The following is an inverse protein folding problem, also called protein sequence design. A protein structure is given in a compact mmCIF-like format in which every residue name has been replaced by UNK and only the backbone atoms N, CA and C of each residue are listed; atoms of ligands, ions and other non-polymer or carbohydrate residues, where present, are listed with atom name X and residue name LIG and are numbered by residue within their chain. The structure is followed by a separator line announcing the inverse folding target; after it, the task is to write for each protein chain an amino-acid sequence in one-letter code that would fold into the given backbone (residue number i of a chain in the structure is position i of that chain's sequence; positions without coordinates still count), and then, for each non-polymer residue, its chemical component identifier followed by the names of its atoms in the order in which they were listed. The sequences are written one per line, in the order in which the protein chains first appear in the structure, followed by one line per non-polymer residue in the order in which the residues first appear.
data_IF_779675155399
#
_entry.id   IF_779675155399
#
_cell.length_a   1.000
_cell.length_b   1.000
_cell.length_c   1.000
_cell.angle_alpha   90.00
_cell.angle_beta   90.00
_cell.angle_gamma   90.00
#
_symmetry.space_group_name_H-M   'P 1'
#
loop_
_entity.id
_entity.type
_entity.pdbx_description
1 polymer ?
#
# COMPACT_ATOMS: atom_id res chain seq x y z
N UNK A 1 4.03 -18.45 9.45
CA UNK A 1 2.69 -19.32 9.61
C UNK A 1 2.37 -18.78 7.57
N UNK A 2 2.57 -20.04 6.88
CA UNK A 2 2.59 -19.89 5.39
C UNK A 2 1.13 -18.66 4.93
N UNK A 3 1.70 -17.55 4.77
CA UNK A 3 1.10 -16.66 3.89
C UNK A 3 0.85 -16.90 2.56
N UNK A 4 -0.08 -17.57 1.76
CA UNK A 4 0.02 -17.86 0.37
C UNK A 4 -1.45 -16.88 -0.20
N UNK A 5 -1.48 -16.94 -1.63
CA UNK A 5 -2.78 -16.47 -1.99
C UNK A 5 -4.17 -16.63 -1.01
N UNK A 6 -4.00 -17.28 -1.22
CA UNK A 6 -5.73 -18.14 -0.54
C UNK A 6 -5.74 -17.33 0.41
N UNK A 7 -4.99 -17.37 1.66
CA UNK A 7 -5.11 -16.65 2.90
C UNK A 7 -5.25 -15.18 2.31
N UNK A 8 -4.72 -14.49 1.65
CA UNK A 8 -4.73 -13.42 1.53
C UNK A 8 -6.10 -12.76 1.03
N UNK A 9 -6.82 -14.23 -0.10
CA UNK A 9 -8.16 -14.13 -0.61
C UNK A 9 -9.16 -13.85 0.57
N UNK A 10 -8.94 -14.59 1.36
CA UNK A 10 -10.01 -15.08 2.74
C UNK A 10 -9.65 -14.57 3.78
N UNK A 11 -8.96 -13.47 4.28
CA UNK A 11 -8.08 -12.83 5.20
C UNK A 11 -8.84 -11.72 6.15
N UNK A 12 -9.42 -12.32 7.26
CA UNK A 12 -10.51 -11.47 7.53
C UNK A 12 -10.16 -9.97 8.14
N UNK A 13 -8.21 -10.17 8.27
CA UNK A 13 -7.58 -9.06 9.59
C UNK A 13 -7.50 -9.48 10.48
N UNK A 14 -8.30 -10.55 11.24
CA UNK A 14 -7.90 -11.44 12.57
C UNK A 14 -6.19 -11.87 12.42
N UNK A 15 -5.68 -11.16 12.78
CA UNK A 15 -4.06 -11.20 13.32
C UNK A 15 -3.42 -10.44 14.28
N UNK A 16 -3.36 -10.98 15.54
CA UNK A 16 -2.20 -10.14 16.31
C UNK A 16 -0.76 -9.39 15.20
N UNK A 17 -0.44 -8.47 15.34
CA UNK A 17 0.54 -7.78 14.19
C UNK A 17 1.81 -8.32 15.03
N UNK A 18 2.06 -8.84 16.47
CA UNK A 18 2.62 -9.07 16.82
C UNK A 18 3.40 -10.16 16.57
N UNK A 19 2.68 -11.32 15.89
CA UNK A 19 2.93 -12.63 15.45
C UNK A 19 3.49 -12.43 13.81
N UNK A 20 3.35 -11.48 13.32
CA UNK A 20 3.94 -11.37 12.01
C UNK A 20 5.28 -11.92 11.73
N UNK A 21 5.47 -12.51 10.63
CA UNK A 21 6.66 -12.76 9.93
C UNK A 21 6.78 -12.00 8.93
N UNK A 22 7.53 -11.18 9.23
CA UNK A 22 7.81 -9.84 7.89
C UNK A 22 8.37 -10.49 6.80
N UNK A 23 9.21 -11.62 6.98
CA UNK A 23 9.67 -12.24 5.48
C UNK A 23 8.72 -12.75 4.57
N UNK A 24 8.06 -13.60 5.10
CA UNK A 24 6.77 -14.70 4.90
C UNK A 24 5.46 -13.53 3.99
N UNK A 25 5.55 -12.34 5.22
CA UNK A 25 4.80 -11.40 4.50
C UNK A 25 4.93 -10.56 3.38
N UNK A 26 6.35 -10.53 3.08
CA UNK A 26 7.00 -9.43 2.14
C UNK A 26 7.18 -10.50 0.85
N UNK A 27 7.57 -11.82 0.81
CA UNK A 27 7.55 -12.34 0.23
C UNK A 27 6.40 -13.15 -0.77
N UNK A 28 5.07 -13.07 -0.05
CA UNK A 28 4.11 -12.84 -0.15
C UNK A 28 3.23 -12.43 -0.99
N UNK A 29 3.47 -10.46 -0.63
CA UNK A 29 2.96 -9.42 -1.41
C UNK A 29 3.80 -9.65 -2.62
N UNK A 30 5.04 -9.51 -2.64
CA UNK A 30 5.90 -9.54 -3.64
C UNK A 30 5.17 -10.77 -4.91
N UNK A 31 4.87 -11.82 -4.77
CA UNK A 31 4.61 -12.85 -5.23
C UNK A 31 2.98 -12.79 -5.79
N UNK A 32 2.54 -11.99 -4.93
CA UNK A 32 0.59 -12.14 -5.33
C UNK A 32 0.01 -10.83 -5.26
N UNK A 33 1.16 -9.39 -5.04
CA UNK A 33 0.54 -7.94 -4.84
C UNK A 33 0.91 -7.16 -5.47
N UNK A 34 2.40 -6.83 -4.98
CA UNK A 34 3.06 -6.20 -5.55
C UNK A 34 4.22 -6.37 -6.73
N UNK A 35 4.64 -6.47 -7.82
CA UNK A 35 5.39 -6.29 -8.94
C UNK A 35 4.08 -6.09 -10.42
N UNK A 36 3.02 -5.55 -10.09
CA UNK A 36 1.74 -5.76 -10.94
C UNK A 36 1.06 -4.12 -11.27
N UNK A 37 0.77 -3.90 -12.37
CA UNK A 37 -0.35 -3.42 -12.95
C UNK A 37 -1.78 -3.42 -13.05
N UNK A 38 -2.64 -3.25 -11.82
CA UNK A 38 -4.04 -3.40 -11.83
C UNK A 38 -4.82 -2.13 -12.50
N UNK A 39 -5.30 -2.62 -13.86
CA UNK A 39 -6.39 -1.88 -14.39
C UNK A 39 -7.63 -2.23 -14.39
N UNK A 40 -8.02 -0.84 -14.48
CA UNK A 40 -9.61 -0.62 -14.29
C UNK A 40 -10.39 0.24 -15.02
N UNK A 41 -11.94 -0.14 -14.77
CA UNK A 41 -12.77 0.69 -15.44
C UNK A 41 -13.53 1.45 -14.76
N UNK A 42 -14.04 2.44 -14.65
CA UNK A 42 -14.75 3.92 -13.81
C UNK A 42 -15.57 4.60 -14.38
N UNK A 43 -16.75 4.69 -13.40
CA UNK A 43 -17.58 5.40 -14.11
C UNK A 43 -17.31 7.35 -14.37
N UNK A 44 -16.33 7.34 -14.11
CA UNK A 44 -15.86 8.80 -14.71
C UNK A 44 -15.71 8.78 -16.39
N UNK A 45 -16.45 9.99 -17.01
CA UNK A 45 -16.12 10.55 -18.34
C UNK A 45 -14.75 11.06 -18.74
N UNK A 46 -14.03 11.47 -17.96
CA UNK A 46 -13.15 12.33 -18.28
C UNK A 46 -11.68 11.19 -17.47
N UNK A 47 -11.72 9.70 -17.10
CA UNK A 47 -10.83 9.13 -16.54
C UNK A 47 -11.49 7.98 -16.89
N UNK A 48 -12.42 7.63 -17.62
CA UNK A 48 -13.08 5.65 -18.07
C UNK A 48 -11.98 4.64 -17.68
N UNK A 49 -10.60 4.71 -17.59
CA UNK A 49 -9.68 3.48 -17.20
C UNK A 49 -8.67 4.30 -16.65
N UNK A 50 -8.71 3.23 -15.11
CA UNK A 50 -7.62 3.97 -14.10
C UNK A 50 -6.22 3.12 -14.17
N UNK A 51 -5.32 2.92 -14.00
CA UNK A 51 -4.32 1.85 -13.74
C UNK A 51 -3.50 2.24 -12.50
N UNK A 52 -3.49 1.33 -11.34
CA UNK A 52 -2.89 1.18 -10.35
C UNK A 52 -1.31 0.11 -10.19
N UNK A 53 -0.45 0.99 -10.75
CA UNK A 53 0.91 0.27 -10.48
C UNK A 53 1.44 0.21 -8.95
N UNK A 54 1.58 -0.82 -8.68
CA UNK A 54 2.06 -1.50 -7.31
C UNK A 54 3.81 -1.98 -7.61
N UNK A 55 4.54 -1.65 -7.06
CA UNK A 55 6.04 -2.09 -7.01
C UNK A 55 6.35 -2.55 -5.66
N UNK A 56 7.37 -3.16 -5.33
CA UNK A 56 8.17 -3.48 -4.08
C UNK A 56 8.08 -1.91 -3.58
N UNK A 57 9.06 -1.36 -3.82
CA UNK A 57 9.34 0.00 -3.41
C UNK A 57 7.97 0.87 -2.57
N UNK A 58 6.50 0.81 -3.02
CA UNK A 58 5.78 1.10 -2.31
C UNK A 58 5.53 0.06 -0.76
N UNK A 59 5.55 -0.41 -0.75
CA UNK A 59 5.36 -1.49 0.34
C UNK A 59 5.79 -0.76 1.48
N UNK A 60 7.62 -0.82 1.91
CA UNK A 60 8.05 0.37 2.85
C UNK A 60 7.56 1.49 3.37
N UNK A 61 6.55 2.36 2.01
CA UNK A 61 6.16 3.39 2.29
C UNK A 61 4.37 3.02 3.14
N UNK A 62 3.82 2.16 3.02
CA UNK A 62 2.86 1.39 3.07
C UNK A 62 2.52 0.74 4.70
N UNK A 63 4.08 0.52 5.27
CA UNK A 63 4.29 0.05 6.23
C UNK A 63 4.92 1.59 7.39
N UNK A 64 5.34 2.55 6.80
CA UNK A 64 5.71 3.88 7.39
C UNK A 64 6.86 3.26 7.69
N UNK A 65 7.89 2.83 6.50
CA UNK A 65 9.47 2.63 6.91
C UNK A 65 9.88 3.62 5.72
N UNK A 66 10.37 4.59 6.43
CA UNK A 66 11.36 6.02 5.75
C UNK A 66 11.94 6.73 6.59
N UNK A 67 13.07 7.30 6.09
CA UNK A 67 13.90 8.44 7.05
C UNK A 67 12.84 9.49 8.14
N UNK A 68 11.67 9.88 7.40
CA UNK A 68 10.88 10.40 8.34
C UNK A 68 9.62 9.89 9.28
N UNK A 69 9.75 8.63 8.92
CA UNK A 69 8.51 7.97 9.87
C UNK A 69 9.42 6.64 10.75
N UNK A 70 10.31 6.40 10.63
CA UNK A 70 10.96 5.16 10.90
C UNK A 70 12.28 5.44 11.88
N UNK A 71 13.45 5.39 12.97
CA UNK A 71 14.41 6.06 12.90
C UNK A 71 15.37 4.02 12.92
N UNK A 72 16.35 4.64 12.99
CA UNK A 72 17.62 3.20 13.16
C UNK A 72 17.72 2.16 12.23
N UNK A 73 16.45 2.50 11.15
CA UNK A 73 16.84 1.35 9.94
C UNK A 73 18.12 1.25 9.39
N UNK A 74 18.69 0.39 8.96
CA UNK A 74 20.14 0.42 8.40
C UNK A 74 20.30 1.06 6.68
N UNK A 75 19.49 1.08 6.34
CA UNK A 75 18.98 1.93 4.73
C UNK A 75 18.01 2.54 4.82
N UNK A 76 17.41 3.61 4.41
CA UNK A 76 16.43 4.28 4.06
C UNK A 76 15.85 4.21 2.57
N UNK A 77 16.94 3.58 1.60
CA UNK A 77 15.93 3.61 0.36
C UNK A 77 15.02 2.43 0.13
N UNK A 78 13.94 2.37 0.01
CA UNK A 78 13.12 2.09 -0.45
C UNK A 78 12.64 0.18 -1.24
N UNK A 79 13.99 0.05 -2.08
CA UNK A 79 13.79 -0.73 -2.51
C UNK A 79 14.55 -1.74 -1.71
N UNK A 80 15.88 -0.88 -0.61
CA UNK A 80 16.88 -1.77 -0.07
C UNK A 80 15.72 -2.47 1.27
N UNK A 81 15.12 -1.49 1.76
CA UNK A 81 13.97 -1.60 2.56
C UNK A 81 13.66 -2.93 2.44
N UNK A 82 12.76 -3.14 1.40
CA UNK A 82 11.84 -4.18 0.94
C UNK A 82 12.56 -5.72 0.96
N UNK A 83 14.14 -5.42 0.31
CA UNK A 83 14.98 -6.66 0.46
C UNK A 83 15.62 -7.32 1.47
N UNK A 84 15.67 -6.13 2.39
CA UNK A 84 15.29 -6.56 3.90
C UNK A 84 14.89 -7.45 4.61
N UNK A 85 13.35 -6.66 4.03
CA UNK A 85 12.03 -7.49 4.65
C UNK A 85 12.00 -8.52 4.30
N UNK A 86 12.16 -9.17 2.92
CA UNK A 86 12.55 -10.14 2.65
C UNK A 86 13.60 -11.35 3.07
N UNK A 87 14.01 -10.77 3.65
CA UNK A 87 15.34 -11.58 4.77
C UNK A 87 15.48 -11.12 6.06
N UNK A 88 16.19 -10.65 6.88
CA UNK A 88 16.88 -11.04 8.20
C UNK A 88 15.96 -9.54 8.96
N UNK A 89 15.64 -8.67 8.22
CA UNK A 89 14.60 -7.68 8.79
C UNK A 89 13.44 -7.81 9.39
N UNK A 90 13.48 -8.37 10.61
CA UNK A 90 12.51 -9.06 11.41
C UNK A 90 11.67 -7.74 12.22
N UNK A 91 10.45 -7.75 12.57
CA UNK A 91 9.71 -7.43 13.52
C UNK A 91 10.06 -6.93 14.80
N UNK A 92 11.17 -7.89 15.49
CA UNK A 92 12.01 -7.01 16.46
C UNK A 92 12.71 -6.64 16.06
N UNK A 93 13.46 -6.54 14.93
CA UNK A 93 14.57 -5.90 14.31
C UNK A 93 13.77 -4.05 14.31
N UNK A 94 13.12 -3.83 13.65
CA UNK A 94 12.35 -2.88 13.45
C UNK A 94 11.92 -2.31 14.44
N UNK A 95 10.86 -3.07 16.10
CA UNK A 95 10.80 -2.67 16.76
C UNK A 95 12.18 -2.08 17.67
N UNK A 96 13.29 -2.60 18.15
CA UNK A 96 14.04 -2.22 18.35
C UNK A 96 14.60 -1.09 17.98
N UNK A 97 14.58 -0.72 16.55
CA UNK A 97 15.47 0.22 16.01
C UNK A 97 14.38 1.26 16.26
N UNK A 98 13.03 1.56 16.25
CA UNK A 98 12.49 2.52 16.67
C UNK A 98 10.72 1.75 17.03
N UNK A 99 10.44 1.39 18.58
CA UNK A 99 9.50 1.33 19.13
C UNK A 99 8.52 1.98 19.39
N UNK A 100 8.31 3.11 19.15
CA UNK A 100 7.27 4.56 18.54
C UNK A 100 6.77 3.93 17.53
N UNK A 101 7.63 3.80 16.55
CA UNK A 101 7.06 3.19 14.82
C UNK A 101 6.14 2.27 14.92
N UNK A 102 6.44 0.92 15.85
CA UNK A 102 5.61 -0.19 15.98
C UNK A 102 4.28 0.57 16.72
N UNK A 103 4.27 1.27 17.78
CA UNK A 103 2.73 1.86 18.31
C UNK A 103 2.54 2.55 17.33
N UNK A 104 2.74 3.22 16.38
CA UNK A 104 2.20 3.63 15.54
C UNK A 104 2.00 2.95 14.39
N UNK A 105 2.14 2.07 13.79
CA UNK A 105 2.26 1.46 12.44
C UNK A 105 2.15 -0.01 12.52
N UNK A 106 1.98 -0.95 13.52
CA UNK A 106 1.15 -1.93 13.74
C UNK A 106 -0.17 -2.33 12.86
N UNK A 107 -0.90 -1.40 13.00
CA UNK A 107 -2.08 -1.51 12.14
C UNK A 107 -1.80 -1.31 10.78
N UNK A 108 -0.98 -0.57 10.18
CA UNK A 108 -0.40 -1.42 8.69
C UNK A 108 -0.23 -2.14 8.26
N UNK A 109 0.55 -2.90 8.98
CA UNK A 109 1.53 -4.96 9.12
C UNK A 109 -0.10 -5.28 8.31
N UNK A 110 -1.64 -5.22 9.04
CA UNK A 110 -2.62 -5.77 8.80
C UNK A 110 -3.28 -5.69 7.49
N UNK A 111 -3.14 -3.80 7.54
CA UNK A 111 -3.56 -3.28 5.87
C UNK A 111 -2.53 -4.01 4.64
N UNK A 112 -1.37 -4.03 5.22
CA UNK A 112 -0.61 -4.93 3.99
C UNK A 112 -1.03 -5.71 3.70
N UNK A 113 -1.19 -7.35 4.59
CA UNK A 113 -1.93 -7.87 4.26
C UNK A 113 -3.26 -8.27 3.80
N UNK A 114 -4.28 -6.66 3.79
CA UNK A 114 -5.17 -6.72 3.29
C UNK A 114 -4.87 -6.24 1.60
N UNK A 115 -4.19 -5.55 1.40
CA UNK A 115 -3.51 -5.25 0.19
C UNK A 115 -3.94 -5.95 -1.58
N UNK A 116 -3.97 -7.51 -0.99
CA UNK A 116 -5.07 -8.05 -2.11
C UNK A 116 -6.15 -7.87 -2.21
N UNK A 117 -6.85 -7.95 -1.26
CA UNK A 117 -7.73 -7.44 -1.27
C UNK A 117 -8.54 -6.14 -1.76
N UNK A 118 -7.83 -5.30 -1.32
CA UNK A 118 -7.88 -3.63 -1.51
C UNK A 118 -8.08 -3.38 -2.65
N UNK A 119 -7.01 -4.06 -3.41
CA UNK A 119 -6.70 -4.21 -5.00
C UNK A 119 -7.35 -4.66 -5.84
N UNK A 120 -8.14 -5.47 -5.32
CA UNK A 120 -9.46 -6.60 -6.28
C UNK A 120 -10.32 -6.11 -5.70
N UNK A 121 -10.96 -4.56 -5.36
CA UNK A 121 -12.14 -4.14 -4.93
C UNK A 121 -13.08 -4.80 -3.94
N UNK A 122 -12.53 -5.73 -3.01
CA UNK A 122 -13.03 -6.77 -2.79
C UNK A 122 -13.67 -5.71 -1.31
N UNK A 123 -14.96 -5.28 -1.20
CA UNK A 123 -15.59 -4.96 -0.21
C UNK A 123 -15.06 -3.49 -0.25
N UNK A 124 -15.08 -2.61 -1.18
CA UNK A 124 -14.52 -1.56 -1.28
C UNK A 124 -15.08 -0.63 -1.50
N UNK A 125 -15.01 0.64 -0.95
CA UNK A 125 -15.30 2.18 -1.74
C UNK A 125 -14.45 2.83 -1.93
N UNK A 126 -14.45 3.34 -2.84
CA UNK A 126 -13.52 4.24 -3.79
C UNK A 126 -13.66 5.20 -4.08
N UNK A 127 -13.31 6.52 -3.78
CA UNK A 127 -13.50 7.61 -3.97
C UNK A 127 -12.20 8.81 -4.69
N UNK A 128 -12.98 9.78 -5.51
CA UNK A 128 -12.04 10.80 -6.30
C UNK A 128 -11.87 11.95 -5.51
N UNK A 129 -10.81 12.54 -5.50
CA UNK A 129 -10.57 14.09 -5.06
C UNK A 129 -11.21 14.99 -6.52
N UNK A 130 -11.39 14.34 -7.68
CA UNK A 130 -12.14 15.15 -8.77
C UNK A 130 -12.72 16.37 -8.39
N UNK A 131 -14.25 15.64 -8.00
CA UNK A 131 -15.46 16.17 -7.70
C UNK A 131 -15.98 16.60 -5.98
N UNK A 132 -14.57 17.16 -5.54
CA UNK A 132 -15.02 17.54 -4.04
C UNK A 132 -16.24 18.22 -3.65
N UNK A 133 -16.80 17.79 -2.92
CA UNK A 133 -18.40 18.65 -2.50
C UNK A 133 -18.13 19.74 -1.05
N UNK A 134 -18.30 20.93 -1.69
CA UNK A 134 -18.77 22.18 -0.45
C UNK A 134 -17.79 22.19 0.57
N UNK A 135 -16.41 22.14 1.09
CA UNK A 135 -15.54 22.96 1.54
C UNK A 135 -13.92 23.22 1.63
N UNK A 136 -13.56 24.30 2.44
CA UNK A 136 -12.19 24.64 2.88
C UNK A 136 -11.13 23.76 2.66
N UNK A 137 -11.45 22.60 1.69
CA UNK A 137 -10.20 21.45 1.76
C UNK A 137 -8.93 22.59 1.19
N UNK A 138 -7.64 22.69 2.32
CA UNK A 138 -6.74 23.13 1.57
C UNK A 138 -6.03 23.18 0.25
N UNK A 139 -5.44 24.02 -0.50
CA UNK A 139 -5.07 23.94 -1.57
C UNK A 139 -4.50 22.69 -2.09
N UNK A 140 -3.49 22.33 -0.98
CA UNK A 140 -2.59 20.65 -1.31
C UNK A 140 -3.73 19.31 -1.80
N UNK A 141 -4.72 19.34 -1.32
CA UNK A 141 -5.79 18.17 -1.40
C UNK A 141 -6.45 17.97 -2.75
N UNK A 142 -6.70 19.13 -3.33
CA UNK A 142 -7.44 19.31 -4.75
C UNK A 142 -6.16 19.09 -5.69
N UNK A 143 -5.03 19.38 -5.41
CA UNK A 143 -4.18 19.68 -6.43
C UNK A 143 -3.49 18.38 -7.00
N UNK A 144 -3.56 17.22 -5.99
CA UNK A 144 -3.15 16.22 -6.06
C UNK A 144 -3.86 15.20 -6.63
N UNK A 145 -4.86 15.10 -7.48
CA UNK A 145 -5.57 13.82 -8.40
C UNK A 145 -5.62 12.83 -7.48
N UNK A 146 -5.52 12.44 -5.81
CA UNK A 146 -5.42 11.94 -5.22
C UNK A 146 -7.08 10.77 -5.28
N UNK A 147 -6.89 9.64 -5.37
CA UNK A 147 -7.60 8.46 -5.09
C UNK A 147 -7.74 7.73 -3.92
N UNK A 148 -9.04 7.50 -3.36
CA UNK A 148 -8.68 7.01 -2.20
C UNK A 148 -9.24 5.34 -2.25
N UNK A 149 -8.71 4.26 -1.47
CA UNK A 149 -9.55 2.70 -1.53
C UNK A 149 -9.65 2.67 -0.48
N UNK A 150 -10.73 2.59 -0.14
CA UNK A 150 -11.28 2.35 1.34
C UNK A 150 -11.68 0.70 1.84
N UNK A 151 -11.00 0.20 2.39
CA UNK A 151 -11.62 -1.08 3.06
C UNK A 151 -12.07 -1.12 4.73
N UNK A 152 -12.97 -1.78 4.51
CA UNK A 152 -13.35 -1.57 6.13
C UNK A 152 -13.86 -3.14 6.51
N UNK A 153 -13.23 -3.46 7.90
CA UNK A 153 -13.43 -4.77 8.42
C UNK A 153 -15.00 -4.53 9.36
N UNK A 154 -14.83 -5.68 9.62
CA UNK A 154 -16.39 -6.08 10.56
C UNK A 154 -15.68 -5.64 12.27
N UNK A 155 -14.58 -5.36 12.58
CA UNK A 155 -14.46 -5.19 13.55
C UNK A 155 -14.24 -2.94 13.38
N UNK A 156 -15.23 -2.09 12.50
CA UNK A 156 -14.88 -0.91 12.37
C UNK A 156 -13.53 -0.33 11.94
N UNK A 157 -12.66 -1.09 12.03
CA UNK A 157 -11.49 -0.31 11.32
C UNK A 157 -11.36 0.13 9.76
N UNK A 158 -11.00 0.87 9.23
CA UNK A 158 -11.16 1.51 7.80
C UNK A 158 -9.39 1.34 7.77
N UNK A 159 -9.24 0.90 6.60
CA UNK A 159 -8.10 1.09 5.39
C UNK A 159 -7.78 2.06 4.54
N UNK A 160 -7.04 2.94 4.49
CA UNK A 160 -7.62 3.56 3.10
C UNK A 160 -5.95 3.37 2.64
N UNK A 161 -6.19 3.35 1.59
CA UNK A 161 -4.76 3.58 0.44
C UNK A 161 -5.03 5.03 0.10
N UNK A 162 -4.10 5.58 -0.05
CA UNK A 162 -3.81 6.99 -0.98
C UNK A 162 -2.75 6.93 -2.13
N UNK A 163 -3.67 7.06 -3.03
CA UNK A 163 -3.24 6.95 -4.57
C UNK A 163 -2.16 8.32 -5.01
N UNK A 164 -1.46 8.27 -5.67
CA UNK A 164 -0.97 9.55 -6.29
C UNK A 164 -0.41 9.29 -7.66
N UNK A 165 -0.76 10.44 -8.67
CA UNK A 165 -0.33 9.80 -9.96
C UNK A 165 1.06 10.30 -10.37
N UNK A 166 1.12 9.33 -11.70
CA UNK A 166 2.65 8.91 -11.66
C UNK A 166 3.06 10.22 -12.84
N UNK A 167 3.66 10.51 -12.47
CA UNK A 167 4.58 12.33 -13.79
C UNK A 167 4.26 11.86 -14.93
N UNK A 168 3.43 12.65 -15.76
CA UNK A 168 3.54 12.56 -17.34
C UNK A 168 2.44 11.28 -17.80
N UNK A 169 1.98 10.75 -16.74
CA UNK A 169 0.42 9.97 -17.06
C UNK A 169 -0.68 10.50 -16.55
N UNK A 170 -1.58 10.63 -17.54
CA UNK A 170 -3.01 11.26 -17.59
C UNK A 170 -4.25 10.40 -16.06
N UNK A 171 -3.54 8.70 -15.93
CA UNK A 171 -4.63 7.83 -15.74
C UNK A 171 -3.45 6.96 -14.46
N UNK A 172 -2.20 6.54 -14.70
CA UNK A 172 -1.60 5.96 -14.02
C UNK A 172 -1.65 6.15 -12.36
N UNK A 173 -1.47 5.65 -11.70
CA UNK A 173 -1.04 5.77 -10.54
C UNK A 173 -0.63 4.57 -9.32
N UNK A 174 0.25 5.12 -8.26
CA UNK A 174 1.19 4.28 -6.91
C UNK A 174 0.42 4.56 -5.80
N UNK A 175 0.75 3.27 -5.22
CA UNK A 175 0.09 3.36 -3.68
C UNK A 175 1.11 4.05 -3.33
N UNK A 176 0.68 5.39 -2.35
CA UNK A 176 1.82 6.16 -1.89
C UNK A 176 2.00 6.25 -0.15
N UNK A 177 0.62 5.74 0.44
CA UNK A 177 0.25 5.66 1.56
C UNK A 177 -0.92 4.86 2.41
N UNK A 178 -1.00 3.85 3.44
CA UNK A 178 -1.86 3.50 3.94
C UNK A 178 -2.10 4.13 5.44
N UNK A 179 -3.44 4.36 5.38
CA UNK A 179 -3.83 5.19 6.77
C UNK A 179 -5.22 4.12 7.17
N UNK A 180 -5.00 4.41 8.61
CA UNK A 180 -5.89 3.76 9.51
C UNK A 180 -7.29 4.86 10.15
N UNK A 181 -8.24 3.97 9.90
CA UNK A 181 -9.78 5.45 10.15
C UNK A 181 -9.34 7.16 9.27
N UNK A 182 -8.91 7.09 8.25
CA UNK A 182 -8.64 8.40 7.32
C UNK A 182 -10.40 8.51 7.58
N UNK A 183 -10.51 10.45 7.97
CA UNK A 183 -11.86 10.54 7.60
C UNK A 183 -11.89 11.78 6.39
N UNK A 184 -10.94 12.27 5.97
CA UNK A 184 -10.49 13.14 4.89
C UNK A 184 -11.11 12.67 3.43
N UNK A 185 -11.30 11.47 3.58
CA UNK A 185 -12.06 11.26 2.26
C UNK A 185 -13.86 11.44 2.56
N UNK A 186 -14.50 11.58 3.39
CA UNK A 186 -15.39 12.08 3.74
C UNK A 186 -16.10 13.16 3.04
N UNK A 187 -15.49 14.15 2.21
CA UNK A 187 -15.89 15.05 1.26
C UNK A 187 -15.20 14.74 0.10
N UNK A 188 -15.81 13.58 -0.63
CA UNK A 188 -14.49 13.07 -1.65
C UNK A 188 -16.16 12.87 -2.48
N UNK A 189 -15.91 12.26 -3.82
CA UNK A 189 -17.31 11.67 -4.30
C UNK A 189 -16.69 10.40 -3.71
N UNK A 190 -17.86 9.62 -4.20
CA UNK A 190 -17.56 8.02 -4.27
C UNK A 190 -17.62 7.58 -5.36
N UNK A 191 -16.85 6.85 -5.90
CA UNK A 191 -17.21 6.41 -7.54
C UNK A 191 -16.88 4.73 -7.87
N UNK A 192 -16.92 4.40 -9.24
CA UNK A 192 -17.27 2.68 -9.32
C UNK A 192 -16.11 2.23 -10.07
N UNK A 193 -15.39 1.41 -9.77
CA UNK A 193 -14.49 1.05 -10.03
C UNK A 193 -14.31 -0.74 -9.88
N UNK A 194 -14.11 -0.75 -11.43
CA UNK A 194 -14.27 -2.73 -11.50
C UNK A 194 -12.89 -2.91 -12.06
N UNK A 195 -12.51 -3.78 -11.82
CA UNK A 195 -11.03 -4.66 -11.76
C UNK A 195 -11.28 -5.72 -13.51
N UNK A 196 -10.46 -5.11 -14.37
CA UNK A 196 -10.34 -5.53 -15.72
C UNK A 196 -9.50 -6.74 -15.67
N UNK A 197 -7.93 -6.30 -15.64
CA UNK A 197 -6.97 -7.01 -15.72
C UNK A 197 -6.14 -6.62 -14.60
N UNK A 198 -4.81 -7.83 -14.25
CA UNK A 198 -3.87 -7.58 -13.60
C UNK A 198 -2.58 -8.23 -14.46
N UNK A 199 -1.53 -7.57 -14.36
CA UNK A 199 -0.60 -7.65 -15.21
C UNK A 199 0.76 -7.59 -15.04
N UNK A 200 1.33 -8.60 -14.54
CA UNK A 200 2.88 -8.85 -13.67
C UNK A 200 3.82 -7.43 -14.76
N UNK A 201 4.18 -6.50 -13.95
CA UNK A 201 5.56 -5.28 -14.74
C UNK A 201 6.47 -6.26 -15.26
N UNK A 202 6.55 -6.66 -16.66
CA UNK A 202 7.63 -6.93 -16.75
C UNK A 202 9.12 -6.44 -16.98
N UNK A 203 9.84 -6.42 -16.44
CA UNK A 203 11.14 -6.14 -16.32
C UNK A 203 11.89 -5.73 -17.52
N UNK A 204 12.00 -4.40 -17.92
CA UNK A 204 13.05 -4.28 -19.60
C UNK A 204 14.49 -4.55 -18.99
N UNK A 205 15.40 -6.42 -18.51
CA UNK A 205 16.47 -6.27 -18.65
C UNK A 205 17.13 -5.57 -17.54
N UNK A 206 18.19 -6.75 -17.24
CA UNK A 206 19.81 -6.58 -16.30
C UNK A 206 19.10 -5.77 -14.87
N UNK A 207 18.64 -6.92 -13.86
CA UNK A 207 18.80 -6.60 -12.68
C UNK A 207 20.43 -5.95 -12.15
N UNK A 208 20.29 -4.23 -12.08
CA UNK A 208 21.42 -4.19 -10.93
C UNK A 208 21.06 -4.67 -9.95
N UNK A 209 22.13 -5.55 -9.94
CA UNK A 209 21.80 -6.45 -8.05
C UNK A 209 22.18 -5.38 -7.17
N UNK A 210 21.09 -5.02 -6.01
CA UNK A 210 21.15 -4.13 -5.40
C UNK A 210 21.70 -4.46 -3.98
N UNK A 211 22.44 -4.26 -3.53
CA UNK A 211 23.27 -4.95 -2.69
C UNK A 211 22.85 -5.04 -1.47
N UNK A 212 22.46 -6.42 -0.82
CA UNK A 212 21.77 -6.71 0.63
C UNK A 212 22.42 -5.83 1.71
N UNK A 213 21.86 -5.45 2.24
CA UNK A 213 21.79 -4.58 3.21
C UNK A 213 21.35 -5.42 4.49
N UNK A 214 22.34 -6.11 5.53
CA UNK A 214 21.98 -6.84 6.68
C UNK A 214 21.62 -6.03 7.62
N UNK A 215 20.82 -6.21 8.89
CA UNK A 215 20.55 -5.39 10.14
C UNK A 215 21.69 -5.94 10.62
N UNK A 216 22.39 -4.47 11.01
CA UNK A 216 23.59 -5.12 12.15
C UNK A 216 23.32 -5.09 13.42
N UNK A 217 23.60 -6.52 13.75
CA UNK A 217 23.37 -7.30 14.87
C UNK A 217 23.73 -6.82 16.54
#
# INVERSE_FOLDING_TARGET
MKYDVNFLKTFDGGINPLNVDMSELANTIEANVSQYEYCYETNLKECPKVVIQVTNENIPHLLGLSKNHHNGLPEYNARAIFEGLKSDWTLESLKKGDSKWFLNNKDKIVGVMLLYQILHIKECKVYSTKHIFNTYLGRKFKRDNIYFVVFKLSNKKKYTIELSPIKGTDNKFIPRSLKINDKRFNNCEEISMSLISRERIRRKSKKKKFKKVRWSK
#
